data_IF_041271204284
#
_entry.id   IF_041271204284
#
_cell.length_a   1.000
_cell.length_b   1.000
_cell.length_c   1.000
_cell.angle_alpha   90.00
_cell.angle_beta   90.00
_cell.angle_gamma   90.00
#
_symmetry.space_group_name_H-M   'P 1'
#
loop_
_entity.id
_entity.type
_entity.pdbx_description
1 polymer ?
#
# COMPACT_ATOMS: atom_id res chain seq x y z
N UNK A 1 -4.01 2.59 -8.41
CA UNK A 1 -2.36 1.60 -9.21
C UNK A 1 -3.29 0.18 -9.66
N UNK A 2 -2.72 0.09 -10.91
CA UNK A 2 -3.11 -1.21 -11.70
C UNK A 2 -1.67 -2.23 -11.77
N UNK A 3 -2.10 -3.54 -11.84
CA UNK A 3 -0.87 -4.74 -11.63
C UNK A 3 -0.12 -4.49 -13.11
N UNK A 4 -0.15 -3.60 -13.75
CA UNK A 4 0.77 -3.19 -15.27
C UNK A 4 1.17 -1.83 -15.02
N UNK A 5 1.21 -1.42 -13.84
CA UNK A 5 2.01 -0.22 -13.42
C UNK A 5 3.36 -1.15 -12.48
N UNK A 6 3.15 -2.54 -11.85
CA UNK A 6 4.58 -2.82 -11.32
C UNK A 6 5.50 -4.05 -11.89
N UNK A 7 6.32 -3.90 -11.68
CA UNK A 7 7.34 -3.96 -12.15
C UNK A 7 8.08 -4.78 -11.36
N UNK A 8 8.59 -6.19 -11.20
CA UNK A 8 9.62 -7.02 -10.29
C UNK A 8 10.91 -6.90 -11.68
N UNK A 9 11.77 -6.45 -10.19
CA UNK A 9 13.65 -6.40 -10.54
C UNK A 9 13.45 -7.90 -11.18
N UNK A 10 14.80 -8.44 -12.24
CA UNK A 10 14.85 -9.34 -12.38
C UNK A 10 15.73 -10.47 -11.26
N UNK A 11 16.33 -9.64 -10.39
CA UNK A 11 16.79 -10.21 -8.89
C UNK A 11 15.54 -10.21 -7.85
N UNK A 12 14.87 -9.98 -8.06
CA UNK A 12 13.64 -9.88 -7.22
C UNK A 12 13.66 -9.63 -5.54
N UNK A 13 14.33 -8.41 -5.96
CA UNK A 13 15.11 -7.08 -4.15
C UNK A 13 14.14 -5.99 -4.06
N UNK A 14 13.77 -5.66 -5.70
CA UNK A 14 12.79 -4.65 -5.23
C UNK A 14 11.77 -4.62 -6.37
N UNK A 15 10.37 -4.04 -6.42
CA UNK A 15 9.51 -3.70 -7.36
C UNK A 15 9.19 -2.62 -7.43
N UNK A 16 9.66 -1.95 -8.99
CA UNK A 16 9.38 -0.61 -9.04
C UNK A 16 7.88 0.02 -9.85
N UNK A 17 7.37 0.64 -9.25
CA UNK A 17 6.29 1.33 -9.31
C UNK A 17 5.90 2.08 -10.46
N UNK A 18 5.16 2.10 -11.47
CA UNK A 18 5.27 3.88 -12.23
C UNK A 18 3.61 4.26 -12.24
N UNK A 19 3.11 4.87 -11.46
CA UNK A 19 1.86 5.63 -10.94
C UNK A 19 1.42 6.21 -12.13
N UNK A 20 -0.11 6.00 -12.54
CA UNK A 20 -0.61 6.98 -13.92
C UNK A 20 -0.29 8.57 -13.13
N UNK A 21 -0.46 9.64 -14.13
CA UNK A 21 -0.61 10.69 -13.61
C UNK A 21 -2.01 11.25 -13.08
N UNK A 22 -2.06 11.67 -11.84
CA UNK A 22 -3.43 12.46 -11.59
C UNK A 22 -3.70 13.42 -11.92
N UNK A 23 -4.52 14.14 -11.85
CA UNK A 23 -5.04 15.66 -13.14
C UNK A 23 -4.60 17.02 -12.49
N UNK A 24 -3.33 16.48 -11.45
CA UNK A 24 -3.13 17.52 -10.92
C UNK A 24 -1.75 18.07 -11.41
N UNK A 25 -1.02 16.96 -12.01
CA UNK A 25 0.33 17.82 -13.08
C UNK A 25 -0.08 18.21 -14.55
N UNK A 26 0.36 19.50 -14.81
CA UNK A 26 0.13 20.69 -16.20
C UNK A 26 1.38 20.09 -17.10
N UNK A 27 2.44 19.73 -16.24
CA UNK A 27 3.51 19.26 -16.98
C UNK A 27 4.23 18.28 -15.79
N UNK A 28 5.06 17.09 -16.98
CA UNK A 28 5.85 16.36 -16.51
C UNK A 28 5.36 15.32 -15.94
N UNK A 29 5.33 13.94 -16.26
CA UNK A 29 5.12 12.46 -15.77
C UNK A 29 5.56 12.33 -14.27
N UNK A 30 5.26 11.70 -12.80
CA UNK A 30 5.65 11.49 -12.12
C UNK A 30 6.39 10.56 -12.59
N UNK A 31 7.53 10.61 -11.96
CA UNK A 31 8.75 9.62 -11.80
C UNK A 31 8.53 8.38 -11.20
N UNK A 32 8.90 7.25 -11.57
CA UNK A 32 8.21 5.78 -10.77
C UNK A 32 9.55 5.61 -9.91
N UNK A 33 9.21 4.99 -8.82
CA UNK A 33 10.14 4.72 -7.39
C UNK A 33 9.93 2.90 -7.38
N UNK A 34 11.03 2.94 -6.72
CA UNK A 34 10.96 1.50 -6.10
C UNK A 34 11.18 1.12 -4.58
N UNK A 35 10.13 0.01 -4.45
CA UNK A 35 10.09 -0.37 -3.41
C UNK A 35 11.13 -1.49 -3.29
N UNK A 36 11.84 -1.34 -1.98
CA UNK A 36 12.78 -2.92 -1.69
C UNK A 36 12.09 -3.28 -0.89
N UNK A 37 12.54 -4.98 -0.75
CA UNK A 37 12.29 -5.91 0.05
C UNK A 37 13.00 -5.78 1.62
N UNK A 38 12.48 -5.72 2.43
CA UNK A 38 12.98 -5.94 3.76
C UNK A 38 13.24 -7.12 3.90
N UNK A 39 14.50 -6.97 4.73
CA UNK A 39 15.68 -7.88 5.30
C UNK A 39 16.25 -7.98 6.38
N UNK A 40 15.44 -6.86 7.43
CA UNK A 40 15.48 -7.04 8.63
C UNK A 40 14.62 -8.02 9.34
N UNK A 41 15.11 -8.62 10.62
CA UNK A 41 13.84 -9.55 10.79
C UNK A 41 12.74 -8.73 11.30
N UNK A 42 12.84 -8.07 12.20
CA UNK A 42 11.87 -6.92 12.68
C UNK A 42 10.89 -6.19 11.80
N UNK A 43 11.52 -6.06 10.51
CA UNK A 43 10.88 -5.11 9.49
C UNK A 43 9.92 -5.95 8.80
N UNK A 44 10.37 -7.50 8.23
CA UNK A 44 9.92 -8.14 7.74
C UNK A 44 8.33 -8.05 7.99
N UNK A 45 7.75 -8.41 8.91
CA UNK A 45 6.34 -8.56 8.89
C UNK A 45 5.51 -7.04 8.22
N UNK A 46 6.81 -5.96 8.23
CA UNK A 46 5.90 -4.53 7.46
C UNK A 46 6.29 -4.11 6.01
N UNK A 47 6.86 -5.13 5.53
CA UNK A 47 7.77 -5.11 4.04
C UNK A 47 6.70 -5.25 3.03
N UNK A 48 6.58 -4.05 2.61
CA UNK A 48 5.08 -3.76 1.40
C UNK A 48 5.07 -4.67 0.28
N UNK A 49 6.29 -4.73 0.06
CA UNK A 49 6.86 -5.73 -1.04
C UNK A 49 6.39 -7.36 -0.85
N UNK A 50 6.70 -7.65 0.41
CA UNK A 50 6.18 -9.21 0.98
C UNK A 50 4.62 -9.09 0.33
N UNK A 51 3.96 -8.22 1.80
CA UNK A 51 2.99 -8.14 1.00
C UNK A 51 1.82 -8.10 0.23
N UNK A 52 2.99 -7.25 -0.90
CA UNK A 52 1.75 -6.91 -2.01
C UNK A 52 2.33 -8.20 -3.21
N UNK A 53 3.59 -8.59 -3.01
CA UNK A 53 3.36 -10.22 -3.61
C UNK A 53 2.87 -11.49 -2.83
N UNK A 54 2.81 -11.39 -1.87
CA UNK A 54 1.52 -12.30 -1.35
C UNK A 54 -0.40 -12.04 -1.60
N UNK A 55 -0.15 -10.72 -1.69
CA UNK A 55 -1.96 -10.23 -1.87
C UNK A 55 -1.90 -10.47 -3.64
N UNK A 56 -0.99 -10.57 -4.18
CA UNK A 56 -1.35 -11.03 -5.70
C UNK A 56 -1.00 -12.41 -5.66
N UNK A 57 -0.26 -13.64 -5.05
CA UNK A 57 -0.10 -14.52 -5.17
C UNK A 57 -2.13 -15.13 -4.43
N UNK A 58 -1.94 -14.42 -3.29
CA UNK A 58 -3.44 -15.14 -2.75
C UNK A 58 -4.72 -14.76 -3.64
N UNK A 59 -4.91 -13.36 -4.16
CA UNK A 59 -5.76 -12.76 -5.20
C UNK A 59 -5.77 -13.58 -6.37
N UNK A 60 -4.30 -13.80 -7.14
CA UNK A 60 -4.34 -14.47 -8.62
C UNK A 60 -4.92 -13.41 -9.58
N UNK A 61 -4.95 -12.02 -9.07
CA UNK A 61 -5.01 -10.82 -10.08
C UNK A 61 -3.29 -10.72 -10.62
N UNK A 62 -3.67 -10.63 -12.03
CA UNK A 62 -2.70 -10.51 -13.24
C UNK A 62 -2.96 -9.64 -13.97
N UNK A 63 -4.53 -8.75 -14.00
CA UNK A 63 -4.66 -7.50 -14.90
C UNK A 63 -5.67 -6.43 -13.93
N UNK A 64 -5.33 -5.61 -14.35
CA UNK A 64 -6.55 -4.70 -13.97
C UNK A 64 -5.83 -3.86 -12.40
N UNK A 65 -7.09 -3.11 -11.75
CA UNK A 65 -6.51 -2.74 -10.28
C UNK A 65 -6.27 -3.30 -9.26
N UNK A 66 -4.94 -3.30 -8.83
CA UNK A 66 -4.12 -3.53 -7.96
C UNK A 66 -5.24 -4.30 -6.53
N UNK A 67 -5.74 -3.33 -6.31
CA UNK A 67 -6.85 -3.40 -5.41
C UNK A 67 -7.92 -3.18 -5.97
N UNK A 68 -8.88 -4.47 -6.06
CA UNK A 68 -10.53 -4.63 -6.81
C UNK A 68 -11.46 -4.08 -5.68
N UNK A 69 -12.58 -3.50 -6.24
CA UNK A 69 -13.43 -3.77 -5.14
C UNK A 69 -13.79 -5.11 -4.58
N UNK A 70 -13.90 -4.40 -3.03
CA UNK A 70 -13.82 -6.24 -1.99
C UNK A 70 -16.16 -5.87 -2.14
N UNK A 71 -16.45 -7.23 -1.99
CA UNK A 71 -17.48 -7.65 -1.35
C UNK A 71 -18.16 -8.09 -0.02
N UNK A 72 -18.88 -8.52 0.25
CA UNK A 72 -19.31 -9.39 1.64
C UNK A 72 -18.51 -10.23 1.54
N UNK A 73 -18.04 -11.08 2.76
CA UNK A 73 -17.27 -12.00 2.63
C UNK A 73 -15.54 -12.09 2.22
N UNK A 74 -15.16 -10.93 1.87
CA UNK A 74 -13.72 -10.59 1.64
C UNK A 74 -13.75 -10.83 -0.09
N UNK A 75 -15.23 -11.10 -0.86
CA UNK A 75 -14.71 -11.55 -2.06
C UNK A 75 -14.32 -10.43 -2.98
N UNK A 76 -13.47 -10.83 -3.85
CA UNK A 76 -13.08 -9.71 -5.10
C UNK A 76 -14.03 -9.34 -5.78
N UNK A 77 -14.02 -7.83 -6.17
CA UNK A 77 -14.94 -7.71 -7.54
C UNK A 77 -14.03 -7.78 -8.38
N UNK A 78 -14.37 -7.51 -9.95
CA UNK A 78 -13.94 -7.65 -11.18
C UNK A 78 -13.01 -6.47 -10.84
N UNK A 79 -11.44 -7.05 -11.61
CA UNK A 79 -10.60 -6.59 -11.34
C UNK A 79 -10.42 -4.73 -12.05
N UNK A 80 -11.38 -4.82 -13.24
CA UNK A 80 -11.70 -3.65 -13.74
C UNK A 80 -12.70 -2.60 -12.73
N UNK A 81 -12.78 -2.98 -11.42
CA UNK A 81 -13.79 -1.95 -10.80
C UNK A 81 -12.93 -1.71 -9.86
N UNK A 82 -11.95 -0.18 -9.73
CA UNK A 82 -11.42 0.00 -8.24
C UNK A 82 -12.31 0.44 -6.97
N UNK A 83 -11.13 0.11 -5.69
CA UNK A 83 -12.09 0.03 -4.73
C UNK A 83 -11.79 1.34 -4.23
N UNK A 84 -13.01 1.83 -3.55
CA UNK A 84 -13.25 3.46 -3.37
C UNK A 84 -13.04 3.64 -2.14
N UNK A 85 -12.45 4.92 -1.44
CA UNK A 85 -11.49 5.34 -0.46
C UNK A 85 -13.10 4.81 0.75
N UNK A 86 -13.54 4.76 0.57
CA UNK A 86 -15.13 4.82 1.83
C UNK A 86 -14.98 3.15 2.27
N UNK A 87 -15.11 2.28 1.47
CA UNK A 87 -14.72 0.82 1.28
C UNK A 87 -13.60 0.81 1.87
N UNK A 88 -12.63 1.32 1.40
CA UNK A 88 -10.91 0.92 2.56
C UNK A 88 -11.23 1.54 3.63
N UNK A 89 -11.56 2.34 4.10
CA UNK A 89 -11.70 3.04 5.28
C UNK A 89 -13.12 1.90 6.12
N UNK A 90 -13.69 1.47 5.45
CA UNK A 90 -14.62 0.41 6.16
C UNK A 90 -13.72 -0.71 6.68
N UNK A 91 -12.96 -1.77 5.53
CA UNK A 91 -12.37 -2.76 5.78
C UNK A 91 -11.34 -2.44 6.92
N UNK A 92 -10.60 -1.22 7.01
CA UNK A 92 -9.54 -0.60 8.15
C UNK A 92 -10.16 -0.17 8.84
N UNK A 93 -11.53 -0.30 9.67
CA UNK A 93 -12.19 -0.19 10.51
C UNK A 93 -12.42 -1.84 11.05
N UNK A 94 -12.56 -2.44 10.58
CA UNK A 94 -12.89 -3.93 10.68
C UNK A 94 -12.22 -4.58 11.04
N UNK A 95 -10.82 -4.25 10.38
CA UNK A 95 -9.44 -4.90 10.53
C UNK A 95 -9.11 -4.41 12.15
N UNK A 96 -9.24 -3.40 12.37
CA UNK A 96 -9.08 -2.35 14.09
C UNK A 96 -9.68 -3.25 15.07
N UNK A 97 -10.97 -3.61 14.56
CA UNK A 97 -12.22 -4.10 15.53
C UNK A 97 -11.90 -5.84 15.98
N UNK A 98 -11.19 -6.21 14.96
CA UNK A 98 -10.68 -7.67 15.09
C UNK A 98 -9.09 -7.74 16.27
N UNK A 99 -8.37 -7.02 16.14
CA UNK A 99 -7.72 -6.95 16.86
C UNK A 99 -7.83 -5.54 18.07
N UNK A 100 -9.29 -5.62 18.42
CA UNK A 100 -9.68 -4.84 19.92
C UNK A 100 -8.81 -3.27 19.78
N UNK A 101 -8.68 -2.51 18.90
CA UNK A 101 -9.26 -1.52 18.92
C UNK A 101 -9.99 -0.59 18.40
N UNK A 102 -10.23 0.35 19.37
CA UNK A 102 -11.19 1.39 18.68
C UNK A 102 -11.16 1.93 17.74
N UNK A 103 -12.16 1.81 16.38
CA UNK A 103 -11.95 1.96 14.89
C UNK A 103 -11.66 3.92 14.78
N UNK A 104 -13.29 4.83 15.62
CA UNK A 104 -13.21 5.62 15.81
C UNK A 104 -12.20 6.78 16.05
N UNK A 105 -10.89 5.97 16.89
CA UNK A 105 -9.44 6.24 17.45
C UNK A 105 -8.83 6.86 15.72
N UNK A 106 -8.76 5.82 14.91
CA UNK A 106 -7.94 6.34 13.07
C UNK A 106 -8.54 6.58 12.56
N UNK A 107 -8.24 7.83 11.47
CA UNK A 107 -8.58 8.04 10.31
C UNK A 107 -7.66 8.13 9.28
N UNK A 108 -7.56 8.23 7.94
CA UNK A 108 -6.35 7.82 7.33
C UNK A 108 -4.96 8.58 7.60
N UNK A 109 -5.84 9.56 7.78
CA UNK A 109 -4.03 10.47 8.29
C UNK A 109 -3.36 10.43 9.61
N UNK A 110 -4.42 9.84 10.33
CA UNK A 110 -3.77 9.03 12.03
C UNK A 110 -2.80 7.78 11.14
N UNK A 111 -3.70 7.10 10.38
CA UNK A 111 -2.40 5.70 9.25
C UNK A 111 -1.18 6.40 9.27
N UNK A 112 -1.41 7.46 8.21
CA UNK A 112 -0.50 8.30 7.97
C UNK A 112 1.09 8.75 8.92
N UNK A 113 0.27 9.74 9.42
CA UNK A 113 1.04 10.63 10.54
C UNK A 113 1.46 9.29 11.54
N UNK A 114 0.64 8.50 11.92
CA UNK A 114 1.43 7.79 12.99
C UNK A 114 2.12 6.37 12.94
N UNK A 115 1.78 5.46 11.72
CA UNK A 115 2.70 5.25 11.51
C UNK A 115 3.96 5.63 10.98
N UNK A 116 4.27 6.59 9.89
CA UNK A 116 5.51 7.71 9.90
C UNK A 116 5.95 7.92 11.28
N UNK A 117 4.99 8.10 12.24
CA UNK A 117 5.52 9.01 14.00
C UNK A 117 6.30 7.85 14.55
N UNK A 118 5.87 6.03 14.67
CA UNK A 118 5.86 5.04 15.10
C UNK A 118 7.23 4.77 14.51
N UNK A 119 7.29 4.34 13.01
CA UNK A 119 8.84 4.20 12.45
C UNK A 119 9.76 5.07 12.64
N UNK A 120 9.48 6.62 12.76
CA UNK A 120 10.48 7.40 12.93
C UNK A 120 10.94 7.09 15.23
N UNK A 121 10.36 6.94 15.84
CA UNK A 121 10.42 7.66 17.15
C UNK A 121 11.06 6.09 18.01
N UNK A 122 10.07 4.81 17.50
CA UNK A 122 9.95 3.24 17.98
C UNK A 122 11.03 2.70 17.06
N UNK A 123 11.22 2.40 16.23
CA UNK A 123 12.20 1.58 15.26
C UNK A 123 13.42 2.32 14.83
N UNK A 124 13.41 4.02 14.99
CA UNK A 124 14.43 4.83 14.24
C UNK A 124 15.16 4.70 13.42
N UNK A 125 13.81 4.52 12.74
CA UNK A 125 14.11 4.23 11.06
C UNK A 125 14.57 5.58 10.77
N UNK A 126 15.73 5.73 9.65
CA UNK A 126 16.04 7.04 9.31
C UNK A 126 15.04 7.57 8.70
N UNK A 127 15.11 9.37 8.59
CA UNK A 127 13.98 9.96 7.82
C UNK A 127 14.32 9.98 6.15
N UNK A 128 15.31 9.74 5.70
CA UNK A 128 15.10 8.97 3.82
C UNK A 128 14.17 7.71 4.35
N UNK A 129 14.16 6.71 4.92
CA UNK A 129 13.57 5.42 5.43
C UNK A 129 11.72 5.91 5.17
N UNK A 130 11.66 6.54 6.17
CA UNK A 130 10.00 6.89 6.57
C UNK A 130 9.93 7.46 5.86
N UNK A 131 10.45 8.62 4.72
CA UNK A 131 9.82 9.45 3.26
C UNK A 131 9.41 8.34 2.39
N UNK A 132 10.38 7.65 2.50
CA UNK A 132 10.32 6.20 0.94
C UNK A 132 9.28 5.41 1.92
N UNK A 133 9.02 4.64 2.67
CA UNK A 133 7.43 3.49 3.09
C UNK A 133 6.73 4.81 2.76
N UNK A 134 6.65 6.19 3.37
CA UNK A 134 5.15 6.74 3.11
C UNK A 134 4.72 7.13 1.67
N UNK A 135 5.97 7.39 0.62
CA UNK A 135 5.69 7.62 -0.72
C UNK A 135 5.05 5.91 -1.04
N UNK A 136 5.74 4.95 -0.95
CA UNK A 136 5.16 3.63 -1.28
C UNK A 136 3.76 3.83 -0.84
N UNK A 137 3.54 3.56 0.87
CA UNK A 137 2.17 3.53 1.14
C UNK A 137 1.09 5.09 0.65
N UNK A 138 1.42 5.31 0.74
CA UNK A 138 0.14 6.99 0.49
C UNK A 138 0.07 6.31 -1.57
N UNK A 139 1.33 6.16 -2.30
CA UNK A 139 0.78 5.21 -3.56
C UNK A 139 -0.21 4.17 -3.68
N UNK A 140 -0.24 3.77 -2.62
CA UNK A 140 -0.87 2.50 -2.90
C UNK A 140 -2.31 2.27 -1.78
N UNK A 141 -2.27 3.05 -0.69
CA UNK A 141 -3.53 3.00 -0.47
C UNK A 141 -4.66 4.56 -0.42
N UNK A 142 -3.95 5.60 -1.36
CA UNK A 142 -4.61 6.56 -2.33
C UNK A 142 -4.49 7.08 -3.64
N UNK A 143 -4.64 5.67 -4.47
CA UNK A 143 -4.86 5.72 -5.83
C UNK A 143 -5.80 6.19 -6.79
#
# INVERSE_FOLDING_TARGET
>A
LKVENLYFSERKDHIHIRPYTSKSKQHGGVEGFDLYFETEEGMIPLCVCRALRDWLRITGITTGYLFPRMYDYNRLGPSQTHMDQSEFLQLFRNMLMDIGQDPDSFGIHALRRGGCQWMFQDVRMSLPDVLNWEAGVLTLLMP
#
